data_IF_446854876964
#
_entry.id   IF_446854876964
#
_cell.length_a   1.000
_cell.length_b   1.000
_cell.length_c   1.000
_cell.angle_alpha   90.00
_cell.angle_beta   90.00
_cell.angle_gamma   90.00
#
_symmetry.space_group_name_H-M   'P 1'
#
loop_
_entity.id
_entity.type
_entity.pdbx_description
1 polymer ?
#
# COMPACT_ATOMS: atom_id res chain seq x y z
N UNK A 1 -3.24 -8.27 15.88
CA UNK A 1 -4.12 -7.83 14.61
C UNK A 1 -5.17 -8.75 14.68
N UNK A 2 -5.71 -9.48 15.14
CA UNK A 2 -6.88 -10.19 14.76
C UNK A 2 -8.45 -10.11 15.22
N UNK A 3 -8.36 -9.60 16.59
CA UNK A 3 -9.05 -8.75 17.40
C UNK A 3 -9.91 -7.43 16.89
N UNK A 4 -9.37 -6.39 15.63
CA UNK A 4 -9.67 -5.11 15.29
C UNK A 4 -9.81 -5.53 13.93
N UNK A 5 -10.21 -6.67 12.83
CA UNK A 5 -10.58 -6.94 11.86
C UNK A 5 -11.87 -7.67 12.27
N UNK A 6 -11.60 -7.77 13.39
CA UNK A 6 -13.69 -9.07 13.60
C UNK A 6 -14.80 -7.46 14.15
N UNK A 7 -14.06 -6.35 14.75
CA UNK A 7 -15.13 -5.31 14.57
C UNK A 7 -15.35 -4.09 13.78
N UNK A 8 -14.36 -4.40 11.96
CA UNK A 8 -14.84 -3.28 10.96
C UNK A 8 -16.44 -3.10 10.67
N UNK A 9 -16.85 -2.20 10.08
CA UNK A 9 -17.90 -1.92 10.08
C UNK A 9 -17.78 -1.45 8.58
N UNK A 10 -18.91 -1.65 7.93
CA UNK A 10 -19.37 -1.31 6.03
C UNK A 10 -18.33 0.21 6.11
N UNK A 11 -18.47 0.84 7.03
CA UNK A 11 -17.65 2.62 7.04
C UNK A 11 -16.74 2.67 7.58
N UNK A 12 -15.70 1.44 8.01
CA UNK A 12 -14.56 1.45 8.35
C UNK A 12 -13.50 0.96 7.71
N UNK A 13 -11.92 1.05 7.25
CA UNK A 13 -11.35 0.94 6.63
C UNK A 13 -10.03 0.32 7.42
N UNK A 14 -9.77 -0.54 7.59
CA UNK A 14 -8.09 -0.85 8.44
C UNK A 14 -6.99 -0.56 7.07
N UNK A 15 -6.11 0.16 7.19
CA UNK A 15 -4.91 -0.08 6.62
C UNK A 15 -3.54 -0.57 7.54
N UNK A 16 -3.03 -1.32 7.09
CA UNK A 16 -1.58 -2.30 7.59
C UNK A 16 -0.53 -1.79 6.78
N UNK A 17 0.37 -0.78 7.06
CA UNK A 17 1.31 -0.55 6.44
C UNK A 17 2.65 -0.72 6.92
N UNK A 18 3.66 -1.78 6.24
CA UNK A 18 5.07 -2.17 6.30
C UNK A 18 5.72 -0.97 5.81
N UNK A 19 6.47 -0.20 6.48
CA UNK A 19 7.83 0.87 5.82
C UNK A 19 9.17 -0.01 6.20
N UNK A 20 9.49 -1.13 6.11
CA UNK A 20 10.40 -2.04 6.32
C UNK A 20 11.07 -2.75 5.25
N UNK A 21 11.80 -1.61 4.60
CA UNK A 21 12.78 -2.26 3.17
C UNK A 21 13.53 -1.47 2.25
N UNK A 22 14.67 -1.11 2.62
CA UNK A 22 15.64 -0.41 1.74
C UNK A 22 16.35 -1.76 0.85
N UNK A 23 15.85 -1.85 -0.42
CA UNK A 23 16.41 -2.66 -0.87
C UNK A 23 17.53 -2.13 -2.07
N UNK A 24 18.99 -2.70 -1.50
CA UNK A 24 20.18 -2.43 -2.34
C UNK A 24 20.12 -3.03 -3.52
N UNK A 25 19.43 -2.70 -4.79
CA UNK A 25 19.57 -3.35 -6.32
C UNK A 25 20.76 -4.26 -6.64
N UNK A 26 20.80 -5.44 -5.99
CA UNK A 26 22.15 -5.91 -6.78
C UNK A 26 21.53 -6.56 -8.01
N UNK A 27 21.79 -5.92 -9.18
CA UNK A 27 21.66 -6.38 -10.65
C UNK A 27 22.03 -7.76 -11.06
N UNK A 28 21.37 -8.62 -11.32
CA UNK A 28 21.38 -9.75 -11.29
C UNK A 28 22.19 -10.36 -12.86
N UNK A 29 23.32 -10.30 -13.06
CA UNK A 29 23.83 -11.05 -14.49
C UNK A 29 24.62 -9.72 -15.25
N UNK A 30 25.80 -9.87 -15.16
CA UNK A 30 26.41 -9.08 -16.27
C UNK A 30 26.46 -7.57 -16.47
N UNK A 31 27.77 -7.24 -16.24
CA UNK A 31 28.60 -5.98 -16.68
C UNK A 31 27.68 -4.64 -16.19
N UNK A 32 28.38 -3.85 -15.15
CA UNK A 32 28.81 -2.41 -15.05
C UNK A 32 30.05 -2.35 -14.14
N UNK A 33 31.13 -1.53 -14.64
CA UNK A 33 31.48 -1.01 -13.60
C UNK A 33 31.69 -0.77 -12.54
N UNK A 34 33.06 -0.73 -11.55
CA UNK A 34 32.89 -0.01 -10.35
C UNK A 34 33.29 1.44 -10.08
N UNK A 35 32.05 2.27 -10.31
CA UNK A 35 31.94 3.73 -10.11
C UNK A 35 30.24 3.71 -10.19
N UNK A 36 30.05 4.62 -8.92
CA UNK A 36 28.96 5.50 -8.98
C UNK A 36 27.58 4.95 -8.23
N UNK A 37 27.61 5.45 -7.24
CA UNK A 37 25.54 5.50 -6.86
C UNK A 37 25.27 4.10 -6.97
N UNK A 38 24.57 3.42 -5.52
CA UNK A 38 24.38 1.99 -5.62
C UNK A 38 22.82 2.77 -5.45
N UNK A 39 22.49 2.70 -6.45
CA UNK A 39 20.29 3.05 -6.34
C UNK A 39 19.86 1.92 -5.42
N UNK A 40 19.76 2.40 -4.31
CA UNK A 40 18.63 1.93 -3.64
C UNK A 40 17.17 2.48 -3.45
N UNK A 41 16.29 1.48 -3.70
CA UNK A 41 14.64 1.14 -3.85
C UNK A 41 14.44 1.11 -2.62
N UNK A 42 13.20 1.66 -2.22
CA UNK A 42 12.73 1.35 -1.14
C UNK A 42 10.95 0.59 -1.25
N UNK A 43 10.83 -0.49 -1.34
CA UNK A 43 9.23 -0.72 -0.96
C UNK A 43 8.53 -0.35 -0.15
N UNK A 44 7.27 -0.21 -0.49
CA UNK A 44 6.02 0.12 0.59
C UNK A 44 5.26 -0.65 0.49
N UNK A 45 4.69 -1.48 1.39
CA UNK A 45 3.27 -2.37 1.12
C UNK A 45 2.28 -2.06 2.09
N UNK A 46 0.79 -1.63 1.76
CA UNK A 46 -0.12 -1.56 2.39
C UNK A 46 -0.77 -2.45 2.24
N UNK A 47 -1.42 -3.42 3.63
CA UNK A 47 -2.68 -4.41 3.31
C UNK A 47 -3.69 -3.33 3.94
N UNK A 48 -4.91 -3.41 3.53
CA UNK A 48 -6.11 -3.17 2.94
C UNK A 48 -7.18 -3.94 3.48
N UNK A 49 -8.17 -3.96 4.65
CA UNK A 49 -9.65 -4.31 5.63
C UNK A 49 -10.33 -3.66 5.05
N UNK A 50 -11.78 -3.84 4.41
CA UNK A 50 -12.85 -3.45 4.46
C UNK A 50 -14.07 -4.55 4.63
N UNK A 51 -15.06 -3.89 4.90
CA UNK A 51 -16.17 -4.90 4.71
C UNK A 51 -16.58 -4.39 3.45
N UNK A 52 -17.31 -5.27 2.37
CA UNK A 52 -18.16 -4.89 1.13
C UNK A 52 -19.52 -4.66 1.55
N UNK A 53 -19.89 -3.55 0.93
CA UNK A 53 -21.10 -2.41 1.74
C UNK A 53 -22.50 -3.37 1.51
N UNK A 54 -22.36 -4.38 0.22
CA UNK A 54 -23.41 -5.28 0.00
C UNK A 54 -23.35 -6.76 0.27
N UNK A 55 -22.07 -7.21 0.64
CA UNK A 55 -22.53 -8.60 0.98
C UNK A 55 -21.91 -9.06 2.48
N UNK A 56 -21.53 -7.87 2.67
CA UNK A 56 -20.92 -7.60 4.73
C UNK A 56 -19.32 -8.64 4.63
N UNK A 57 -19.19 -9.19 3.22
CA UNK A 57 -17.99 -9.74 3.52
C UNK A 57 -16.39 -9.36 3.62
N UNK A 58 -15.45 -9.45 4.49
CA UNK A 58 -14.31 -8.94 4.32
C UNK A 58 -13.15 -9.47 3.06
N UNK A 59 -13.24 -7.85 2.65
CA UNK A 59 -12.46 -7.53 1.51
C UNK A 59 -11.05 -7.18 1.78
N UNK A 60 -9.59 -8.34 1.46
CA UNK A 60 -8.58 -8.04 2.04
C UNK A 60 -8.32 -7.79 0.31
N UNK A 61 -7.46 -6.44 0.33
CA UNK A 61 -6.67 -6.10 -0.63
C UNK A 61 -4.64 -5.59 -0.55
N UNK A 62 -4.05 -6.08 -0.99
CA UNK A 62 -2.04 -5.50 -0.90
C UNK A 62 -1.75 -4.88 -2.11
N UNK A 63 -1.03 -3.70 -1.76
CA UNK A 63 -0.55 -2.64 -2.94
C UNK A 63 0.60 -2.87 -2.44
N UNK A 64 1.62 -2.63 -3.29
CA UNK A 64 2.89 -2.27 -2.87
C UNK A 64 3.51 -1.28 -4.10
N UNK A 65 4.01 -0.44 -3.65
CA UNK A 65 4.51 0.98 -4.49
C UNK A 65 6.36 1.25 -3.71
N UNK A 66 6.83 1.46 -5.12
CA UNK A 66 8.46 1.49 -5.41
C UNK A 66 8.90 3.25 -4.96
N UNK A 67 9.58 3.09 -4.29
CA UNK A 67 10.29 4.99 -4.58
C UNK A 67 11.60 5.14 -4.42
N UNK A 68 12.20 5.65 -5.20
CA UNK A 68 13.87 5.95 -4.94
C UNK A 68 14.17 6.89 -3.89
N UNK A 69 13.48 7.07 -3.05
CA UNK A 69 13.55 8.02 -2.23
C UNK A 69 14.27 7.09 -0.93
N UNK A 70 15.31 7.83 -0.59
CA UNK A 70 15.77 7.30 0.87
C UNK A 70 15.58 7.90 2.20
N UNK A 71 14.34 8.85 2.02
CA UNK A 71 13.60 9.40 2.89
C UNK A 71 12.72 8.94 3.86
N UNK A 72 12.76 8.77 5.38
CA UNK A 72 12.06 7.41 5.81
C UNK A 72 11.22 8.95 7.33
N UNK A 73 11.52 10.11 6.73
CA UNK A 73 10.87 11.55 7.47
C UNK A 73 9.20 10.83 7.07
N UNK A 74 8.11 11.09 8.31
CA UNK A 74 7.03 11.11 8.29
C UNK A 74 5.97 11.71 7.33
N UNK A 75 6.65 12.56 6.24
CA UNK A 75 6.29 13.02 5.00
C UNK A 75 6.34 12.62 3.68
N UNK A 76 7.71 11.71 3.68
CA UNK A 76 8.06 10.99 2.44
C UNK A 76 7.03 9.78 2.61
N UNK A 77 6.50 8.99 3.97
CA UNK A 77 5.90 7.94 3.81
C UNK A 77 4.63 8.76 3.89
N UNK A 78 4.02 9.67 4.20
CA UNK A 78 2.58 10.18 4.03
C UNK A 78 2.70 10.29 2.21
N UNK A 79 3.51 11.18 1.84
CA UNK A 79 3.51 10.90 0.00
C UNK A 79 2.87 9.69 -0.77
N UNK A 80 4.01 8.60 0.13
CA UNK A 80 3.69 7.10 -0.61
C UNK A 80 2.46 6.79 -0.35
N UNK A 81 1.54 7.39 0.45
CA UNK A 81 0.39 6.45 1.13
C UNK A 81 -0.84 7.56 0.56
N UNK A 82 -0.27 8.51 0.17
CA UNK A 82 -1.58 9.68 -1.03
C UNK A 82 -1.96 8.79 -1.50
N UNK A 83 -1.43 8.20 -2.93
CA UNK A 83 -2.04 7.29 -4.29
C UNK A 83 -3.13 6.33 -4.09
N UNK A 84 -2.02 5.40 -2.65
CA UNK A 84 -2.98 4.40 -2.24
C UNK A 84 -4.55 4.68 -1.61
N UNK A 85 -4.15 5.85 -0.78
CA UNK A 85 -5.69 6.29 -0.39
C UNK A 85 -6.64 6.88 -1.05
N UNK A 86 -6.00 7.45 -1.88
CA UNK A 86 -7.03 8.29 -3.21
C UNK A 86 -7.37 6.85 -4.04
N UNK A 87 -6.86 5.85 -4.19
CA UNK A 87 -7.47 4.71 -5.13
C UNK A 87 -8.53 3.70 -4.24
N UNK A 88 -8.39 3.85 -2.82
CA UNK A 88 -9.30 3.54 -1.58
C UNK A 88 -10.85 3.73 -2.19
N UNK A 89 -10.35 5.46 -1.88
CA UNK A 89 -11.69 6.11 -1.62
C UNK A 89 -12.70 6.19 -3.04
N UNK A 90 -11.49 6.00 -4.15
CA UNK A 90 -12.11 5.59 -5.22
C UNK A 90 -12.72 4.33 -5.42
N UNK A 91 -13.02 3.30 -5.45
CA UNK A 91 -13.20 1.90 -5.41
C UNK A 91 -14.37 2.38 -4.56
N UNK A 92 -14.54 2.60 -3.16
CA UNK A 92 -15.75 2.43 -2.22
C UNK A 92 -16.63 3.31 -2.61
N UNK A 93 -15.98 4.62 -3.34
CA UNK A 93 -17.01 5.34 -4.17
C UNK A 93 -18.15 4.84 -5.74
N UNK A 94 -17.11 4.14 -6.40
CA UNK A 94 -17.84 3.34 -7.41
C UNK A 94 -18.79 2.47 -6.51
N UNK A 95 -18.12 1.15 -6.22
CA UNK A 95 -19.22 -0.16 -5.28
C UNK A 95 -20.17 0.91 -4.78
N UNK A 96 -20.04 2.45 -3.69
CA UNK A 96 -21.64 2.73 -3.41
C UNK A 96 -22.97 3.50 -4.46
N UNK A 97 -21.80 3.66 -5.89
CA UNK A 97 -22.93 4.19 -6.77
C UNK A 97 -23.46 2.99 -7.46
N UNK A 98 -22.45 1.96 -7.95
CA UNK A 98 -23.24 0.67 -8.76
C UNK A 98 -24.16 -0.45 -7.59
N UNK A 99 -24.81 0.37 -7.10
CA UNK A 99 -26.19 -0.50 -5.90
C UNK A 99 -26.36 -1.27 -6.98
N UNK A 100 -27.19 -2.33 -5.99
CA UNK A 100 -27.91 -3.77 -6.70
C UNK A 100 -29.35 -3.44 -7.19
N UNK A 101 -28.90 -3.62 -8.39
CA UNK A 101 -29.64 -4.17 -9.54
C UNK A 101 -31.20 -4.63 -8.83
#
# INVERSE_FOLDING_TARGET
MNGIKKKLTPNDVLMHADFSEHYVCKYGRGSSHFRGSKQQITLHTVVVYNLSPDTLELKVTSYCSLSDSLRHDVSARCANLKPIIMEIQWNLLITKSLGPS
#
